data_IF_801781310704
#
_entry.id   IF_801781310704
#
_cell.length_a   1.000
_cell.length_b   1.000
_cell.length_c   1.000
_cell.angle_alpha   90.00
_cell.angle_beta   90.00
_cell.angle_gamma   90.00
#
_symmetry.space_group_name_H-M   'P 1'
#
loop_
_entity.id
_entity.type
_entity.pdbx_description
1 polymer ?
#
# COMPACT_ATOMS: atom_id res chain seq x y z
N UNK A 1 -30.66 19.70 15.94
CA UNK A 1 -29.41 19.78 15.69
C UNK A 1 -28.43 18.71 15.88
N UNK A 2 -27.73 17.61 15.53
CA UNK A 2 -27.15 16.61 16.67
C UNK A 2 -26.40 15.56 15.24
N UNK A 3 -26.67 15.32 14.16
CA UNK A 3 -26.25 14.15 13.33
C UNK A 3 -25.39 14.85 11.95
N UNK A 4 -24.64 16.42 11.93
CA UNK A 4 -23.75 16.47 11.49
C UNK A 4 -22.40 16.82 11.80
N UNK A 5 -22.01 16.81 13.13
CA UNK A 5 -20.35 16.66 13.35
C UNK A 5 -19.54 15.41 13.73
N UNK A 6 -20.40 13.77 13.55
CA UNK A 6 -19.75 12.59 14.00
C UNK A 6 -19.24 12.05 12.88
N UNK A 7 -19.78 12.70 11.46
CA UNK A 7 -19.45 11.93 10.52
C UNK A 7 -17.83 13.02 9.66
N UNK A 8 -18.06 13.74 10.56
CA UNK A 8 -16.51 14.67 9.45
C UNK A 8 -15.60 14.48 10.08
N UNK A 9 -15.10 13.72 11.11
CA UNK A 9 -14.09 13.24 12.27
C UNK A 9 -13.62 12.60 11.99
N UNK A 10 -14.26 11.71 11.16
CA UNK A 10 -13.56 9.94 10.79
C UNK A 10 -12.78 9.63 9.33
N UNK A 11 -13.18 10.48 8.19
CA UNK A 11 -12.45 10.50 7.50
C UNK A 11 -11.51 11.68 7.41
N UNK A 12 -11.11 12.32 8.33
CA UNK A 12 -9.86 13.43 8.11
C UNK A 12 -8.78 12.69 8.85
N UNK A 13 -8.58 11.08 8.95
CA UNK A 13 -7.37 10.36 9.54
C UNK A 13 -6.50 10.52 8.13
N UNK A 14 -5.61 11.48 8.20
CA UNK A 14 -4.55 12.22 7.43
C UNK A 14 -4.17 10.76 6.77
N UNK A 15 -4.30 11.02 5.17
CA UNK A 15 -3.46 10.78 4.33
C UNK A 15 -2.32 11.22 4.50
N UNK A 16 -1.26 10.47 5.73
CA UNK A 16 -0.24 11.00 5.13
C UNK A 16 0.43 10.40 3.81
N UNK A 17 0.62 10.07 3.14
CA UNK A 17 1.88 10.21 2.08
C UNK A 17 2.51 11.66 2.25
N UNK A 18 3.88 11.47 2.64
CA UNK A 18 5.01 12.24 2.24
C UNK A 18 4.99 11.38 0.78
N UNK A 19 5.16 12.81 -0.08
CA UNK A 19 5.68 11.92 -1.81
C UNK A 19 6.84 11.22 -1.34
N UNK A 20 6.84 10.69 -0.97
CA UNK A 20 7.80 9.35 -0.69
C UNK A 20 7.20 8.24 -2.11
N UNK A 21 7.38 8.65 -3.40
CA UNK A 21 7.43 7.96 -4.37
C UNK A 21 7.63 6.54 -4.35
N UNK A 22 6.88 5.83 -4.57
CA UNK A 22 7.02 4.07 -4.26
C UNK A 22 7.95 3.28 -5.70
N UNK A 23 9.47 3.25 -5.09
CA UNK A 23 9.68 3.39 -6.02
C UNK A 23 10.00 1.72 -6.38
N UNK A 24 10.00 1.10 -5.76
CA UNK A 24 9.98 -0.36 -5.86
C UNK A 24 8.58 -0.90 -4.48
N UNK A 25 8.31 -2.08 -5.10
CA UNK A 25 6.84 -3.15 -4.86
C UNK A 25 7.16 -4.36 -4.45
N UNK A 26 7.68 -5.03 -3.37
CA UNK A 26 7.52 -6.30 -2.87
C UNK A 26 6.18 -7.06 -3.20
N UNK A 27 5.67 -7.92 -3.77
CA UNK A 27 4.74 -8.53 -3.82
C UNK A 27 4.52 -10.33 -3.01
N UNK A 28 4.55 -10.29 -1.86
CA UNK A 28 4.58 -11.77 -1.39
C UNK A 28 3.02 -12.54 -1.69
N UNK A 29 3.03 -13.86 -2.08
CA UNK A 29 1.58 -14.09 -2.72
C UNK A 29 1.20 -15.03 -1.56
N UNK A 30 0.03 -15.12 -0.70
CA UNK A 30 -0.42 -15.54 0.32
C UNK A 30 -1.77 -16.45 -0.09
N UNK A 31 -2.43 -17.64 0.82
CA UNK A 31 -3.67 -18.13 0.13
C UNK A 31 -4.31 -17.50 -0.65
N UNK A 32 -5.01 -16.17 0.17
CA UNK A 32 -6.16 -15.70 0.01
C UNK A 32 -6.19 -14.13 -0.38
N UNK A 33 -4.90 -13.70 -0.45
CA UNK A 33 -4.28 -12.33 -0.29
C UNK A 33 -3.21 -11.91 -0.53
N UNK A 34 -2.40 -11.01 -1.04
CA UNK A 34 -1.36 -10.59 -1.36
C UNK A 34 -0.85 -9.60 -0.17
N UNK A 35 0.66 -10.06 0.32
CA UNK A 35 1.19 -9.01 1.01
C UNK A 35 1.86 -8.09 0.15
N UNK A 36 1.71 -6.76 0.22
CA UNK A 36 2.17 -5.79 -0.52
C UNK A 36 3.36 -5.07 0.69
N UNK A 37 4.48 -4.75 -0.21
CA UNK A 37 5.86 -3.77 0.62
C UNK A 37 5.87 -3.05 -0.33
N UNK A 38 5.45 -1.82 -0.39
CA UNK A 38 6.54 -0.76 -0.93
C UNK A 38 7.70 0.10 -0.38
N UNK A 39 8.68 0.12 -1.31
CA UNK A 39 9.49 0.94 -0.45
C UNK A 39 10.02 2.06 -1.46
N UNK A 40 10.52 3.12 -0.54
CA UNK A 40 10.90 4.28 -1.99
C UNK A 40 12.55 3.96 -2.66
N UNK A 41 13.15 4.91 -2.72
CA UNK A 41 14.21 5.14 -3.59
C UNK A 41 15.60 4.64 -2.69
N UNK A 42 15.46 5.00 -1.34
CA UNK A 42 15.99 5.13 -0.22
C UNK A 42 16.19 3.34 0.35
N UNK A 43 15.10 2.88 0.18
CA UNK A 43 14.82 1.23 0.97
C UNK A 43 13.80 1.55 1.83
N UNK A 44 13.52 2.69 2.14
CA UNK A 44 12.37 2.96 2.97
C UNK A 44 11.33 2.56 2.91
N UNK A 45 10.68 1.80 4.31
CA UNK A 45 9.21 1.25 4.00
C UNK A 45 8.55 2.24 4.15
N UNK A 46 7.40 2.71 2.33
CA UNK A 46 6.27 3.79 2.86
C UNK A 46 4.70 3.08 2.50
N UNK A 47 5.01 1.78 1.80
CA UNK A 47 3.45 1.16 1.76
C UNK A 47 3.62 -0.31 2.56
N UNK A 48 2.70 -0.66 3.55
CA UNK A 48 2.78 -2.05 3.87
C UNK A 48 1.08 -2.60 4.17
N UNK A 49 0.65 -3.31 3.24
CA UNK A 49 -0.67 -3.55 2.88
C UNK A 49 -1.17 -5.25 2.54
N UNK A 50 -2.15 -5.87 3.22
CA UNK A 50 -3.07 -7.17 2.71
C UNK A 50 -3.54 -6.70 1.48
N UNK A 51 -3.66 -7.04 0.10
CA UNK A 51 -4.71 -7.26 -0.75
C UNK A 51 -5.37 -8.10 -0.95
N UNK A 52 -6.65 -8.47 -1.42
CA UNK A 52 -7.14 -9.59 -1.52
C UNK A 52 -7.33 -9.17 -2.99
N UNK A 53 -7.10 -11.04 -3.55
CA UNK A 53 -7.08 -10.96 -4.72
C UNK A 53 -7.38 -10.17 -6.21
N UNK A 54 -8.72 -9.61 -6.27
CA UNK A 54 -9.60 -9.36 -6.86
C UNK A 54 -9.02 -7.91 -7.07
N UNK A 55 -8.24 -7.24 -5.95
CA UNK A 55 -7.85 -5.53 -5.67
C UNK A 55 -6.63 -5.58 -6.12
N UNK A 56 -5.82 -6.38 -6.12
CA UNK A 56 -4.51 -5.90 -6.51
C UNK A 56 -4.04 -5.31 -7.98
N UNK A 57 -5.15 -5.76 -9.03
CA UNK A 57 -4.76 -5.35 -10.27
C UNK A 57 -5.28 -3.51 -10.29
N UNK A 58 -6.33 -3.62 -9.89
CA UNK A 58 -7.18 -2.00 -9.81
C UNK A 58 -5.47 -0.82 -8.91
N UNK A 59 -5.32 -1.72 -7.75
CA UNK A 59 -4.74 -0.48 -6.83
C UNK A 59 -3.07 -0.69 -7.35
N UNK A 60 -2.42 -1.73 -8.16
CA UNK A 60 -1.15 -1.67 -8.95
C UNK A 60 -1.26 -0.50 -10.17
N UNK A 61 -2.85 -1.01 -11.19
CA UNK A 61 -3.09 0.31 -12.10
C UNK A 61 -2.75 1.55 -11.65
N UNK A 62 -2.97 1.88 -10.35
CA UNK A 62 -3.60 3.51 -9.98
C UNK A 62 -1.95 3.54 -9.24
N UNK A 63 -0.44 2.82 -9.30
CA UNK A 63 0.07 3.51 -8.42
C UNK A 63 1.50 3.99 -9.62
N UNK A 64 1.85 4.87 -8.94
CA UNK A 64 3.05 5.06 -10.12
C UNK A 64 3.72 4.52 -10.85
N UNK A 65 4.65 4.51 -12.11
CA UNK A 65 5.68 3.37 -12.28
C UNK A 65 6.67 3.28 -11.29
N UNK A 66 6.70 1.73 -10.56
CA UNK A 66 7.63 1.15 -9.74
C UNK A 66 7.68 -0.12 -10.39
N UNK A 67 9.20 -0.50 -9.92
CA UNK A 67 10.03 -1.26 -10.10
C UNK A 67 8.66 -2.70 -9.56
N UNK A 68 8.24 -3.82 -10.05
CA UNK A 68 7.61 -4.85 -8.74
C UNK A 68 8.40 -5.72 -8.71
N UNK A 69 8.65 -6.42 -7.65
CA UNK A 69 9.13 -8.04 -6.91
C UNK A 69 8.78 -8.87 -7.13
N UNK A 70 8.27 -9.91 -8.18
CA UNK A 70 7.60 -10.58 -7.61
C UNK A 70 8.66 -12.29 -6.85
N UNK A 71 8.01 -12.71 -5.79
CA UNK A 71 8.72 -13.94 -5.31
C UNK A 71 9.03 -13.57 -3.80
N UNK A 72 9.41 -14.56 -3.08
CA UNK A 72 8.74 -15.25 -1.90
C UNK A 72 9.83 -14.50 -0.47
N UNK A 73 10.68 -13.62 -1.51
CA UNK A 73 12.06 -13.31 -0.65
C UNK A 73 12.03 -11.87 -0.86
N UNK A 74 10.97 -10.88 -1.47
CA UNK A 74 11.31 -9.19 -1.44
C UNK A 74 11.25 -8.30 -0.95
N UNK A 75 11.10 -9.05 0.89
CA UNK A 75 11.30 -7.99 1.86
C UNK A 75 11.82 -9.02 3.29
N UNK A 76 13.27 -8.70 3.57
CA UNK A 76 13.40 -9.35 5.02
C UNK A 76 12.66 -8.99 6.14
N UNK A 77 11.61 -8.28 5.97
CA UNK A 77 10.77 -7.21 7.12
C UNK A 77 9.41 -7.56 7.13
N UNK A 78 9.06 -8.82 6.50
CA UNK A 78 7.80 -9.44 6.50
C UNK A 78 7.66 -9.97 7.95
#
# INVERSE_FOLDING_TARGET
>A
MGRMVTFLMSVYTMSQTPNTAIAVIGIDIGKNSFHVVGHDARGAIVLRQKWPRGQVEARLANLPRCLIGIGGQICPTL
#
